data_IF_672592669159
#
_entry.id   IF_672592669159
#
_cell.length_a   1.000
_cell.length_b   1.000
_cell.length_c   1.000
_cell.angle_alpha   90.00
_cell.angle_beta   90.00
_cell.angle_gamma   90.00
#
_symmetry.space_group_name_H-M   'P 1'
#
loop_
_entity.id
_entity.type
_entity.pdbx_description
1 polymer ?
#
# COMPACT_ATOMS: atom_id res chain seq x y z
N UNK A 1 16.04 12.01 18.29
CA UNK A 1 15.88 12.24 17.33
C UNK A 1 15.96 11.17 16.07
N UNK A 2 16.91 9.98 16.24
CA UNK A 2 16.37 9.29 15.12
C UNK A 2 15.00 8.37 14.88
N UNK A 3 14.46 7.74 16.14
CA UNK A 3 13.01 7.76 15.76
C UNK A 3 12.36 8.44 15.38
N UNK A 4 12.22 10.04 15.32
CA UNK A 4 11.24 11.09 14.67
C UNK A 4 11.57 11.06 13.14
N UNK A 5 13.08 10.95 13.03
CA UNK A 5 13.29 10.81 11.47
C UNK A 5 12.50 9.54 10.92
N UNK A 6 12.81 8.59 11.34
CA UNK A 6 11.99 7.09 11.04
C UNK A 6 10.23 7.61 10.78
N UNK A 7 10.05 7.88 11.65
CA UNK A 7 8.13 8.21 11.91
C UNK A 7 7.82 9.26 10.51
N UNK A 8 9.02 10.01 10.35
CA UNK A 8 8.79 11.27 9.11
C UNK A 8 8.93 10.43 8.05
N UNK A 9 9.87 8.85 7.76
CA UNK A 9 10.06 8.56 6.69
C UNK A 9 8.96 7.63 6.36
N UNK A 10 8.15 7.13 7.55
CA UNK A 10 7.06 6.45 7.32
C UNK A 10 5.95 7.44 7.11
N UNK A 11 5.63 8.60 7.30
CA UNK A 11 4.95 9.28 6.92
C UNK A 11 5.32 10.27 5.69
N UNK A 12 6.19 10.24 4.92
CA UNK A 12 6.82 10.65 3.56
C UNK A 12 6.65 9.77 2.71
N UNK A 13 6.49 7.94 2.66
CA UNK A 13 5.89 7.24 2.71
C UNK A 13 4.43 7.38 2.72
N UNK A 14 3.40 7.25 3.15
CA UNK A 14 2.13 7.94 3.11
C UNK A 14 1.86 8.59 2.42
N UNK A 15 2.52 9.94 2.03
CA UNK A 15 2.01 10.89 1.72
C UNK A 15 2.04 11.12 0.45
N UNK A 16 3.50 10.21 -0.40
CA UNK A 16 3.94 10.17 -1.62
C UNK A 16 2.92 9.10 -2.07
N UNK A 17 2.24 8.10 -1.40
CA UNK A 17 1.37 6.88 -2.07
C UNK A 17 0.46 7.46 -1.69
N UNK A 18 -0.27 8.08 -1.11
CA UNK A 18 -1.35 8.73 -1.10
C UNK A 18 -1.83 10.31 -0.93
N UNK A 19 -1.34 11.02 -2.27
CA UNK A 19 -1.51 12.42 -1.77
C UNK A 19 -2.58 12.65 -1.98
N UNK A 20 -3.21 13.39 -1.59
CA UNK A 20 -4.30 14.62 -1.77
C UNK A 20 -5.46 13.83 -1.93
N UNK A 21 -5.97 13.04 -0.36
CA UNK A 21 -7.39 11.95 -0.41
C UNK A 21 -8.31 13.17 -1.00
N UNK A 22 -8.65 14.08 -0.42
CA UNK A 22 -9.86 15.27 0.12
C UNK A 22 -9.96 15.73 -1.53
N UNK A 23 -8.74 16.08 -2.59
CA UNK A 23 -8.86 16.55 -3.90
C UNK A 23 -9.39 15.07 -4.79
N UNK A 24 -9.11 14.30 -4.77
CA UNK A 24 -9.54 12.73 -5.50
C UNK A 24 -11.05 12.66 -5.06
N UNK A 25 -11.23 13.14 -4.16
CA UNK A 25 -12.64 12.81 -3.25
C UNK A 25 -13.69 13.95 -4.06
N UNK A 26 -13.19 15.00 -3.62
CA UNK A 26 -13.84 15.95 -4.59
C UNK A 26 -13.87 15.81 -6.27
N UNK A 27 -13.19 15.74 -6.72
CA UNK A 27 -13.03 15.38 -8.48
C UNK A 27 -14.13 14.16 -8.72
N UNK A 28 -14.13 13.27 -7.32
CA UNK A 28 -14.79 11.68 -7.88
C UNK A 28 -16.40 12.43 -7.70
N UNK A 29 -16.86 13.33 -6.80
CA UNK A 29 -17.90 13.93 -6.88
C UNK A 29 -18.30 15.11 -7.40
N UNK A 30 -17.26 15.55 -8.19
CA UNK A 30 -17.79 16.61 -9.46
C UNK A 30 -18.04 16.42 -10.54
N UNK A 31 -17.83 14.69 -11.03
CA UNK A 31 -18.52 14.18 -11.91
C UNK A 31 -19.93 13.88 -12.33
N UNK A 32 -20.66 15.08 -12.45
CA UNK A 32 -21.88 15.12 -12.67
C UNK A 32 -22.83 14.14 -13.58
N UNK A 33 -22.11 13.17 -14.17
CA UNK A 33 -22.52 11.98 -15.05
C UNK A 33 -22.59 10.73 -14.04
N UNK A 34 -22.11 10.32 -13.17
CA UNK A 34 -21.62 9.31 -12.65
C UNK A 34 -23.09 8.41 -11.77
N UNK A 35 -23.49 7.63 -12.36
CA UNK A 35 -24.38 6.30 -11.72
C UNK A 35 -24.48 6.80 -10.01
N UNK A 36 -25.39 6.28 -9.15
CA UNK A 36 -24.84 5.79 -7.81
C UNK A 36 -24.05 4.46 -7.71
N UNK A 37 -24.08 3.77 -8.46
CA UNK A 37 -23.22 2.55 -8.40
C UNK A 37 -21.63 3.13 -8.81
N UNK A 38 -21.38 3.46 -10.05
CA UNK A 38 -19.82 4.14 -10.57
C UNK A 38 -19.34 5.22 -8.82
N UNK A 39 -20.32 6.04 -8.29
CA UNK A 39 -19.94 6.82 -7.32
C UNK A 39 -19.93 5.60 -5.92
N UNK A 40 -20.22 4.69 -5.80
CA UNK A 40 -19.91 3.96 -4.56
C UNK A 40 -18.75 2.85 -4.78
N UNK A 41 -18.23 2.84 -5.98
CA UNK A 41 -17.29 1.87 -6.63
C UNK A 41 -16.05 2.38 -6.70
N UNK A 42 -16.39 3.51 -7.09
CA UNK A 42 -15.38 4.90 -7.05
C UNK A 42 -14.92 5.13 -5.61
N UNK A 43 -15.74 5.35 -4.64
CA UNK A 43 -15.23 5.59 -3.24
C UNK A 43 -14.59 4.55 -2.64
N UNK A 44 -15.05 3.43 -2.62
CA UNK A 44 -14.83 2.18 -2.39
C UNK A 44 -13.21 1.67 -2.86
N UNK A 45 -12.70 2.57 -4.24
CA UNK A 45 -11.73 2.16 -4.82
C UNK A 45 -10.92 2.79 -3.89
N UNK A 46 -11.22 4.38 -3.61
CA UNK A 46 -10.20 5.59 -3.09
C UNK A 46 -9.91 5.04 -1.83
N UNK A 47 -10.97 4.16 -0.80
CA UNK A 47 -10.34 3.63 0.43
C UNK A 47 -9.40 2.40 0.70
N UNK A 48 -9.80 2.02 -0.65
CA UNK A 48 -8.91 0.55 -0.63
C UNK A 48 -7.42 1.27 -1.24
N UNK A 49 -7.17 2.24 -2.24
CA UNK A 49 -6.02 3.15 -2.11
C UNK A 49 -5.51 3.49 -1.01
N UNK A 50 -6.17 4.30 -0.20
CA UNK A 50 -5.97 4.69 1.18
C UNK A 50 -5.51 3.50 1.91
N UNK A 51 -6.11 2.69 2.29
CA UNK A 51 -5.68 1.33 3.05
C UNK A 51 -4.47 0.40 2.79
N UNK A 52 -3.82 0.80 1.65
CA UNK A 52 -3.16 0.35 1.36
C UNK A 52 -1.66 1.40 1.19
N UNK A 53 -1.52 2.47 0.93
CA UNK A 53 -0.36 3.16 1.35
C UNK A 53 -0.30 3.46 2.34
N UNK A 54 -1.37 3.28 4.01
CA UNK A 54 -1.36 3.48 5.41
C UNK A 54 -0.66 1.90 5.99
N UNK A 55 -1.36 0.57 5.12
CA UNK A 55 -0.46 -0.38 5.33
C UNK A 55 1.14 -0.31 5.01
N UNK A 56 1.83 0.38 3.91
CA UNK A 56 2.75 0.30 3.51
C UNK A 56 3.87 1.29 4.42
N UNK A 57 3.02 2.02 4.54
CA UNK A 57 3.99 3.45 5.34
C UNK A 57 4.07 3.07 7.12
N UNK A 58 3.11 1.71 7.41
CA UNK A 58 3.26 0.58 8.45
C UNK A 58 4.52 -0.28 8.48
N UNK A 59 4.36 -1.06 7.78
CA UNK A 59 5.19 -2.00 7.08
C UNK A 59 6.92 -1.20 7.07
N UNK A 60 6.90 -0.07 6.23
CA UNK A 60 8.26 0.05 6.09
C UNK A 60 8.66 0.85 7.82
N UNK A 61 7.89 1.85 8.31
CA UNK A 61 8.05 2.86 9.33
C UNK A 61 8.30 1.33 10.60
N UNK A 62 7.95 0.31 10.45
CA UNK A 62 7.62 -0.80 11.63
C UNK A 62 9.18 -1.40 11.79
N UNK A 63 9.13 -1.88 10.21
CA UNK A 63 10.67 -2.72 9.73
C UNK A 63 11.95 -1.87 9.91
N UNK A 64 11.69 -0.59 9.40
CA UNK A 64 13.16 0.45 10.19
C UNK A 64 13.03 0.36 11.74
N UNK A 65 12.18 0.80 12.25
CA UNK A 65 12.29 0.96 13.62
C UNK A 65 12.73 -0.78 14.43
N UNK A 66 12.15 -1.83 13.95
CA UNK A 66 12.66 -3.16 14.51
C UNK A 66 14.61 -3.07 14.10
N UNK A 67 15.02 -2.70 12.84
CA UNK A 67 16.25 -2.54 12.77
C UNK A 67 16.67 -1.77 13.41
N UNK A 68 16.71 -0.12 13.91
CA UNK A 68 17.28 0.73 14.46
C UNK A 68 17.25 -0.01 16.15
N UNK A 69 16.06 -0.54 16.87
CA UNK A 69 15.99 -0.71 17.61
C UNK A 69 17.15 -1.98 18.15
N UNK A 70 16.84 -3.25 17.32
CA UNK A 70 17.68 -4.41 16.93
C UNK A 70 19.53 -3.96 17.19
N UNK A 71 19.77 -3.27 15.97
CA UNK A 71 21.26 -1.86 16.04
C UNK A 71 21.51 -1.80 17.60
N UNK A 72 20.75 -0.86 17.69
CA UNK A 72 21.17 -0.49 19.45
C UNK A 72 21.26 -1.46 20.71
N UNK A 73 20.35 -2.27 20.38
CA UNK A 73 20.82 -3.34 21.24
C UNK A 73 22.16 -4.10 21.40
N UNK A 74 22.00 -4.65 20.05
CA UNK A 74 23.29 -5.67 19.69
C UNK A 74 24.42 -4.76 19.74
N UNK A 75 24.62 -3.70 19.12
CA UNK A 75 25.91 -3.08 18.84
C UNK A 75 26.57 -2.11 19.72
N UNK A 76 25.79 -1.55 20.42
CA UNK A 76 25.87 -0.85 21.54
C UNK A 76 26.42 -1.50 23.33
N UNK A 77 28.02 -1.49 23.14
CA UNK A 77 28.21 -2.09 24.18
C UNK A 77 28.14 -1.14 25.27
N UNK A 78 28.12 0.12 25.69
CA UNK A 78 27.69 1.07 26.62
C UNK A 78 27.05 1.43 27.45
N UNK A 79 25.46 0.59 26.85
CA UNK A 79 24.55 0.49 26.94
C UNK A 79 23.64 -0.56 28.33
N UNK A 80 23.47 -0.13 29.13
CA UNK A 80 23.06 -0.55 30.66
C UNK A 80 22.20 -2.00 29.55
N UNK A 81 22.20 -3.01 30.51
CA UNK A 81 21.02 -4.40 30.15
C UNK A 81 20.04 -3.80 30.25
N UNK A 82 18.85 -3.24 30.86
CA UNK A 82 17.65 -2.80 31.59
C UNK A 82 17.31 -2.12 30.12
N UNK A 83 18.51 -1.37 29.21
CA UNK A 83 17.75 -0.33 28.05
C UNK A 83 18.08 -1.21 27.11
N UNK A 84 18.74 -2.45 26.77
CA UNK A 84 19.18 -3.12 25.79
C UNK A 84 17.68 -4.02 25.81
N UNK A 85 16.81 -4.64 26.90
CA UNK A 85 15.73 -5.15 27.09
C UNK A 85 14.46 -3.92 26.52
N UNK A 86 14.55 -3.73 26.93
CA UNK A 86 13.73 -2.11 26.62
C UNK A 86 14.12 -2.00 24.61
N UNK A 87 15.17 -2.12 24.47
CA UNK A 87 14.96 -2.24 23.04
C UNK A 87 15.11 -3.11 22.12
N UNK A 88 14.95 -4.23 22.59
CA UNK A 88 14.44 -5.68 22.30
C UNK A 88 13.05 -5.96 22.27
N UNK A 89 12.35 -5.77 23.22
CA UNK A 89 10.86 -4.90 23.48
C UNK A 89 10.35 -4.53 22.43
N UNK A 90 10.79 -3.28 22.11
CA UNK A 90 10.27 -2.29 21.32
C UNK A 90 10.60 -2.68 19.53
N UNK A 91 11.48 -3.28 19.73
CA UNK A 91 11.79 -3.97 18.65
C UNK A 91 10.94 -5.32 18.16
N UNK A 92 10.63 -5.55 18.81
CA UNK A 92 9.88 -7.46 19.13
C UNK A 92 8.32 -6.72 18.44
N UNK A 93 8.14 -5.73 19.17
CA UNK A 93 6.32 -4.83 19.25
C UNK A 93 6.79 -4.64 17.76
N UNK A 94 7.44 -4.17 17.40
CA UNK A 94 7.64 -2.98 15.60
C UNK A 94 7.41 -4.34 14.40
N UNK A 95 8.48 -5.43 15.00
CA UNK A 95 9.04 -6.38 14.45
C UNK A 95 7.06 -7.37 13.91
N UNK A 96 6.51 -7.58 15.24
CA UNK A 96 4.75 -8.29 14.70
C UNK A 96 4.30 -7.29 13.77
N UNK A 97 4.02 -5.41 13.88
CA UNK A 97 3.28 -4.69 13.32
C UNK A 97 3.48 -4.59 12.35
N UNK A 98 5.00 -5.13 11.95
CA UNK A 98 5.37 -5.31 10.25
C UNK A 98 5.24 -6.66 9.65
N UNK A 99 4.85 -7.47 10.55
CA UNK A 99 4.35 -8.79 9.69
C UNK A 99 3.07 -9.08 9.61
N UNK A 100 2.42 -8.44 10.61
CA UNK A 100 0.78 -8.11 10.42
C UNK A 100 0.75 -6.98 9.29
N UNK A 101 1.16 -5.94 9.28
CA UNK A 101 1.14 -5.52 7.85
C UNK A 101 1.13 -5.76 6.43
N UNK A 102 2.73 -7.05 6.87
CA UNK A 102 2.84 -7.58 5.17
C UNK A 102 1.47 -8.26 5.48
N UNK A 103 1.21 -9.42 6.00
CA UNK A 103 0.25 -10.67 5.81
C UNK A 103 -0.84 -10.35 5.24
N UNK A 104 -1.56 -8.95 6.22
CA UNK A 104 -3.08 -8.57 6.52
C UNK A 104 -3.22 -7.32 5.16
N UNK A 105 -3.90 -7.81 4.48
CA UNK A 105 -4.85 -6.64 3.49
C UNK A 105 -6.16 -6.69 4.34
N UNK A 106 -6.77 -4.97 4.12
CA UNK A 106 -8.19 -4.97 3.69
C UNK A 106 -8.82 -5.45 3.01
N UNK A 107 -10.10 -5.49 2.88
CA UNK A 107 -11.11 -6.18 1.82
C UNK A 107 -11.30 -4.70 0.81
N UNK A 108 -11.09 -4.08 1.41
CA UNK A 108 -10.99 -2.75 0.63
C UNK A 108 -9.50 -2.55 -0.15
N UNK A 109 -8.34 -3.12 0.28
CA UNK A 109 -7.45 -3.22 -0.44
C UNK A 109 -7.35 -3.74 -1.36
N UNK A 110 -8.21 -5.27 -0.97
CA UNK A 110 -8.22 -6.57 -1.85
C UNK A 110 -9.15 -6.13 -3.36
N UNK A 111 -10.19 -5.18 -3.02
CA UNK A 111 -11.29 -4.54 -4.14
C UNK A 111 -10.49 -3.69 -5.08
N UNK A 112 -9.89 -2.51 -4.40
CA UNK A 112 -8.90 -2.12 -5.21
C UNK A 112 -7.66 -2.90 -6.09
N UNK A 113 -6.94 -3.52 -5.66
CA UNK A 113 -6.26 -4.39 -6.15
C UNK A 113 -6.68 -4.86 -7.50
N UNK A 114 -8.08 -5.86 -7.02
CA UNK A 114 -8.79 -6.32 -8.25
C UNK A 114 -8.95 -5.55 -9.35
N UNK A 115 -9.90 -4.79 -8.86
CA UNK A 115 -9.60 -3.59 -9.88
C UNK A 115 -8.56 -2.89 -10.99
N UNK A 116 -7.81 -3.11 -10.38
CA UNK A 116 -6.52 -2.62 -11.38
C UNK A 116 -6.14 -3.87 -11.77
N UNK A 117 -6.37 -5.32 -11.71
CA UNK A 117 -5.95 -6.24 -12.25
C UNK A 117 -6.24 -6.22 -13.59
N UNK A 118 -4.85 -5.85 -14.62
CA UNK A 118 -5.10 -6.07 -16.35
C UNK A 118 -5.17 -7.87 -16.66
N UNK A 119 -6.07 -7.93 -16.84
CA UNK A 119 -6.55 -8.63 -18.10
C UNK A 119 -5.73 -9.40 -18.99
N UNK A 120 -4.76 -9.78 -19.11
CA UNK A 120 -4.26 -9.97 -20.38
C UNK A 120 -4.72 -11.43 -20.69
N UNK A 121 -5.34 -11.87 -22.03
CA UNK A 121 -5.69 -12.30 -22.77
C UNK A 121 -5.78 -12.81 -24.08
N UNK A 122 -5.78 -13.95 -24.44
CA UNK A 122 -5.56 -14.33 -26.14
C UNK A 122 -7.00 -13.87 -26.64
N UNK A 123 -7.11 -12.69 -27.58
CA UNK A 123 -7.82 -12.44 -28.53
C UNK A 123 -7.76 -12.94 -29.85
N UNK A 124 -8.61 -13.19 -30.57
CA UNK A 124 -8.71 -13.25 -31.65
C UNK A 124 -9.28 -12.19 -32.55
N UNK A 125 -7.71 -11.64 -33.50
CA UNK A 125 -7.83 -10.23 -33.93
C UNK A 125 -7.99 -10.56 -35.82
N UNK A 126 -9.25 -9.91 -36.23
CA UNK A 126 -9.93 -10.25 -37.35
C UNK A 126 -8.75 -9.75 -38.54
N UNK A 127 -8.50 -10.41 -39.65
CA UNK A 127 -7.56 -10.35 -40.58
C UNK A 127 -8.74 -9.19 -41.94
N UNK A 128 -7.78 -8.36 -42.06
CA UNK A 128 -8.80 -8.13 -43.82
C UNK A 128 -8.83 -8.78 -45.08
N UNK A 129 -8.31 -9.59 -44.77
CA UNK A 129 -8.60 -11.00 -46.14
C UNK A 129 -9.23 -11.89 -45.53
N UNK A 130 -9.96 -11.84 -44.25
CA UNK A 130 -11.12 -12.71 -44.04
C UNK A 130 -10.31 -14.19 -43.34
N UNK A 131 -9.18 -14.00 -42.48
CA UNK A 131 -8.87 -14.89 -41.36
C UNK A 131 -8.82 -14.14 -39.83
N UNK A 132 -8.49 -15.31 -39.09
CA UNK A 132 -8.57 -14.33 -37.49
C UNK A 132 -6.71 -15.27 -36.93
N UNK A 133 -6.32 -14.57 -36.68
CA UNK A 133 -5.24 -14.35 -35.76
C UNK A 133 -4.82 -14.40 -34.46
N UNK A 134 -4.42 -15.16 -33.46
CA UNK A 134 -4.12 -14.88 -32.06
C UNK A 134 -3.24 -13.30 -32.31
N UNK A 135 -4.03 -12.59 -31.36
CA UNK A 135 -3.41 -11.75 -30.57
C UNK A 135 -3.13 -11.82 -29.09
N UNK A 136 -2.58 -10.85 -28.69
CA UNK A 136 -2.61 -10.33 -27.45
C UNK A 136 -3.29 -9.37 -26.90
N UNK A 137 -4.72 -9.39 -25.77
CA UNK A 137 -5.28 -8.17 -26.13
C UNK A 137 -5.22 -8.26 -24.11
N UNK A 138 -4.88 -7.36 -24.12
CA UNK A 138 -5.01 -6.51 -23.00
C UNK A 138 -6.24 -5.09 -22.60
N UNK A 139 -6.57 -6.08 -21.50
CA UNK A 139 -8.12 -5.30 -21.13
C UNK A 139 -7.66 -4.43 -19.58
N UNK A 140 -7.92 -3.05 -19.17
CA UNK A 140 -7.92 -2.60 -18.24
C UNK A 140 -9.71 -1.83 -18.03
N UNK A 141 -9.93 -2.94 -16.61
CA UNK A 141 -10.90 -1.98 -16.03
C UNK A 141 -10.47 -0.77 -15.39
N UNK A 142 -11.38 0.15 -15.78
CA UNK A 142 -11.16 1.84 -15.17
C UNK A 142 -12.60 1.55 -14.06
#
# INVERSE_FOLDING_TARGET
VQTVGIIGVGHGIYDYYYPHFDSRLLELLSKKQMTRGELADGYVGLLGEMDRARRISLLWSSSLLTAQYALNAFVSDDIPQDMKDIYFFLGGVNAIIASYSFFHKSDYEEYFLQQQQTNVGLILVPELKGGMKPGVGITRSF
#
